data_IF_753269439141
#
_entry.id   IF_753269439141
#
_cell.length_a   1.000
_cell.length_b   1.000
_cell.length_c   1.000
_cell.angle_alpha   90.00
_cell.angle_beta   90.00
_cell.angle_gamma   90.00
#
_symmetry.space_group_name_H-M   'P 1'
#
loop_
_entity.id
_entity.type
_entity.pdbx_description
1 polymer ?
#
# COMPACT_ATOMS: atom_id res chain seq x y z
N UNK A 1 -10.79 -14.57 -50.16
CA UNK A 1 -9.49 -13.85 -49.73
C UNK A 1 -9.96 -12.46 -48.71
N UNK A 2 -10.63 -11.43 -49.82
CA UNK A 2 -10.34 -10.11 -49.21
C UNK A 2 -11.73 -9.90 -47.81
N UNK A 3 -12.80 -11.28 -47.96
CA UNK A 3 -13.46 -11.12 -46.70
C UNK A 3 -13.08 -11.75 -45.59
N UNK A 4 -12.38 -12.90 -45.50
CA UNK A 4 -11.19 -13.36 -44.59
C UNK A 4 -10.65 -12.00 -43.83
N UNK A 5 -9.96 -11.64 -44.93
CA UNK A 5 -8.88 -10.80 -44.29
C UNK A 5 -9.56 -9.51 -43.08
N UNK A 6 -10.24 -8.94 -43.78
CA UNK A 6 -11.32 -8.29 -43.53
C UNK A 6 -12.22 -8.56 -41.68
N UNK A 7 -12.02 -9.54 -41.87
CA UNK A 7 -12.91 -10.48 -39.95
C UNK A 7 -11.39 -10.62 -39.64
N UNK A 8 -10.19 -10.98 -39.94
CA UNK A 8 -9.17 -11.36 -39.25
C UNK A 8 -8.67 -9.97 -38.49
N UNK A 9 -8.80 -8.79 -39.72
CA UNK A 9 -8.43 -7.22 -39.19
C UNK A 9 -9.41 -6.61 -38.08
N UNK A 10 -10.26 -7.09 -38.00
CA UNK A 10 -11.39 -6.88 -37.00
C UNK A 10 -11.43 -7.94 -35.94
N UNK A 11 -11.06 -8.52 -35.22
CA UNK A 11 -10.56 -9.33 -34.17
C UNK A 11 -9.44 -9.20 -33.43
N UNK A 12 -8.04 -8.97 -34.52
CA UNK A 12 -6.64 -8.27 -34.00
C UNK A 12 -7.45 -6.58 -33.54
N UNK A 13 -8.24 -5.70 -33.87
CA UNK A 13 -8.44 -4.91 -33.30
C UNK A 13 -9.12 -4.58 -31.86
N UNK A 14 -9.82 -5.42 -31.80
CA UNK A 14 -10.76 -5.47 -30.61
C UNK A 14 -10.13 -6.01 -29.48
N UNK A 15 -9.11 -7.04 -29.69
CA UNK A 15 -8.68 -7.77 -28.82
C UNK A 15 -7.08 -6.72 -28.40
N UNK A 16 -6.95 -6.31 -28.99
CA UNK A 16 -5.38 -4.60 -28.34
C UNK A 16 -5.97 -3.97 -27.49
N UNK A 17 -7.61 -3.31 -27.25
CA UNK A 17 -7.97 -2.56 -26.34
C UNK A 17 -8.22 -3.05 -24.98
N UNK A 18 -8.11 -4.06 -24.71
CA UNK A 18 -8.74 -4.93 -23.67
C UNK A 18 -6.96 -5.03 -22.73
N UNK A 19 -6.15 -5.00 -23.13
CA UNK A 19 -4.77 -4.85 -22.78
C UNK A 19 -4.20 -3.79 -21.99
N UNK A 20 -4.60 -2.61 -22.01
CA UNK A 20 -4.30 -0.87 -21.56
C UNK A 20 -5.46 -0.85 -20.36
N UNK A 21 -6.57 -1.57 -19.86
CA UNK A 21 -6.79 -1.21 -19.11
C UNK A 21 -6.78 -2.24 -18.03
N UNK A 22 -5.73 -2.93 -17.65
CA UNK A 22 -5.09 -3.66 -16.40
C UNK A 22 -4.08 -3.58 -15.63
N UNK A 23 -3.82 -2.55 -16.23
CA UNK A 23 -2.08 -2.02 -15.09
C UNK A 23 -2.70 -1.37 -13.42
N UNK A 24 -3.42 -1.21 -13.58
CA UNK A 24 -3.95 -0.31 -12.35
C UNK A 24 -4.15 -0.79 -10.96
N UNK A 25 -4.78 -2.46 -10.75
CA UNK A 25 -4.84 -3.13 -9.78
C UNK A 25 -3.40 -3.58 -8.99
N UNK A 26 -2.40 -3.92 -9.63
CA UNK A 26 -1.05 -4.21 -9.07
C UNK A 26 -0.36 -3.45 -7.93
N UNK A 27 -0.74 -1.49 -8.46
CA UNK A 27 0.58 -0.73 -8.14
C UNK A 27 0.06 -0.68 -6.14
N UNK A 28 -1.58 -0.78 -6.10
CA UNK A 28 -2.27 -0.77 -4.88
C UNK A 28 -1.49 -2.22 -3.48
N UNK A 29 -0.93 -3.19 -4.21
CA UNK A 29 -0.32 -4.37 -3.61
C UNK A 29 1.08 -3.76 -2.66
N UNK A 30 1.84 -3.63 -3.96
CA UNK A 30 3.41 -2.53 -3.45
C UNK A 30 3.14 -1.93 -2.95
N UNK A 31 2.32 -0.69 -2.75
CA UNK A 31 2.25 0.34 -1.87
C UNK A 31 1.83 0.14 -0.58
N UNK A 32 1.09 -0.51 -0.18
CA UNK A 32 0.62 -1.58 0.93
C UNK A 32 1.66 -2.08 1.71
N UNK A 33 2.39 -3.09 1.17
CA UNK A 33 3.71 -3.63 1.36
C UNK A 33 4.86 -2.85 1.48
N UNK A 34 4.99 -1.77 0.91
CA UNK A 34 5.99 -0.41 1.27
C UNK A 34 5.74 0.23 2.93
N UNK A 35 4.28 0.27 2.94
CA UNK A 35 3.66 0.88 4.12
C UNK A 35 4.20 0.03 5.26
N UNK A 36 3.88 -1.22 5.21
CA UNK A 36 4.11 -2.30 6.52
C UNK A 36 5.60 -2.39 6.67
N UNK A 37 6.40 -2.14 5.51
CA UNK A 37 7.74 -2.37 5.94
C UNK A 37 8.36 -0.82 6.55
N UNK A 38 7.49 -0.21 6.01
CA UNK A 38 7.89 1.22 6.86
C UNK A 38 7.49 1.12 8.29
N UNK A 39 6.15 1.10 8.44
CA UNK A 39 5.51 0.92 9.91
C UNK A 39 6.27 -0.29 10.84
N UNK A 40 6.91 -1.25 10.18
CA UNK A 40 8.02 -2.36 10.62
C UNK A 40 9.27 -1.91 11.18
N UNK A 41 9.53 -0.10 10.33
CA UNK A 41 11.15 -0.02 10.60
C UNK A 41 11.18 0.56 11.91
N UNK A 42 13.14 0.21 12.69
CA UNK A 42 13.00 0.70 13.46
C UNK A 42 12.55 2.06 13.81
N UNK A 43 12.59 3.01 13.02
CA UNK A 43 12.60 4.54 13.41
C UNK A 43 11.03 4.52 13.59
N UNK A 44 10.17 3.95 12.40
CA UNK A 44 8.70 4.47 12.93
C UNK A 44 8.29 3.90 14.43
N UNK A 45 8.49 2.48 14.83
CA UNK A 45 8.74 1.85 16.28
C UNK A 45 9.14 3.10 16.78
N UNK A 46 10.18 3.52 17.28
CA UNK A 46 11.06 3.98 18.11
C UNK A 46 10.14 5.61 18.18
N UNK A 47 9.69 5.98 16.77
CA UNK A 47 8.72 7.48 17.25
C UNK A 47 7.63 7.14 18.23
N UNK A 48 6.83 5.92 17.79
CA UNK A 48 5.52 5.49 18.24
C UNK A 48 5.75 5.46 20.10
N UNK A 49 7.09 4.62 20.32
CA UNK A 49 7.41 4.19 21.43
C UNK A 49 7.68 5.53 22.63
N UNK A 50 8.96 6.17 21.81
CA UNK A 50 8.42 8.05 22.21
C UNK A 50 7.34 8.28 22.46
N UNK A 51 6.58 8.75 21.72
CA UNK A 51 5.12 9.02 21.95
C UNK A 51 4.61 8.52 23.11
N UNK A 52 4.18 6.84 23.22
CA UNK A 52 3.93 6.33 23.99
C UNK A 52 4.42 6.59 25.75
N UNK A 53 5.72 6.80 25.95
CA UNK A 53 6.68 7.63 26.86
C UNK A 53 5.97 8.94 27.04
N UNK A 54 6.30 10.02 26.40
CA UNK A 54 5.61 11.07 26.75
C UNK A 54 4.62 11.38 27.14
N UNK A 55 3.38 9.89 27.03
CA UNK A 55 2.04 10.30 27.68
C UNK A 55 2.23 9.63 28.86
N UNK A 56 3.23 8.62 29.28
CA UNK A 56 3.10 7.49 30.34
C UNK A 56 4.83 7.38 30.05
N UNK A 57 5.17 8.25 30.91
CA UNK A 57 7.03 8.05 31.73
C UNK A 57 7.26 6.76 32.03
N UNK A 58 6.35 6.00 32.35
CA UNK A 58 6.41 4.36 32.58
C UNK A 58 5.89 3.43 31.30
N UNK A 59 5.33 3.79 30.28
CA UNK A 59 4.90 2.96 28.92
C UNK A 59 5.83 2.13 29.00
N UNK A 60 5.21 0.74 28.50
CA UNK A 60 6.24 -0.08 27.87
C UNK A 60 6.81 -0.82 29.77
N UNK A 61 6.14 -0.61 30.72
CA UNK A 61 6.49 -1.51 31.32
C UNK A 61 5.73 -2.03 32.45
N UNK A 62 5.84 -2.87 33.39
CA UNK A 62 4.68 -3.43 34.11
C UNK A 62 3.93 -2.38 34.90
N UNK A 63 4.72 -1.30 35.72
CA UNK A 63 4.47 -0.07 36.33
C UNK A 63 3.95 0.76 34.90
N UNK A 64 3.35 1.03 34.03
CA UNK A 64 3.12 1.62 33.40
C UNK A 64 1.39 1.51 32.67
N UNK A 65 1.15 2.56 32.54
CA UNK A 65 -0.66 2.30 32.04
C UNK A 65 -0.93 1.58 30.51
N UNK A 66 -0.14 2.07 29.69
CA UNK A 66 0.47 1.37 28.68
C UNK A 66 1.86 0.36 28.55
N UNK A 67 0.73 -1.00 28.68
CA UNK A 67 2.28 -1.92 28.99
C UNK A 67 2.79 -2.32 27.50
N UNK A 68 1.90 -2.97 26.77
CA UNK A 68 2.27 -3.13 25.30
C UNK A 68 1.75 -2.52 24.30
N UNK A 69 1.79 -2.79 23.16
CA UNK A 69 1.47 -2.08 22.08
C UNK A 69 1.58 -2.90 20.77
N UNK A 70 0.81 -3.17 19.74
CA UNK A 70 0.91 -3.92 18.37
C UNK A 70 0.53 -2.85 17.31
N UNK A 71 1.06 -2.83 16.25
CA UNK A 71 0.35 -2.56 14.64
C UNK A 71 0.02 -3.23 13.34
N UNK A 72 -1.77 -3.03 13.98
CA UNK A 72 -1.97 -3.41 13.48
C UNK A 72 -2.51 -3.40 11.80
N UNK A 73 -2.19 -4.34 11.12
CA UNK A 73 -1.10 -4.16 9.64
C UNK A 73 -2.62 -4.31 8.72
N UNK A 74 -3.63 -4.82 9.61
CA UNK A 74 -4.99 -4.61 8.44
C UNK A 74 -5.62 -3.77 8.09
N UNK A 75 -5.19 -2.73 9.60
CA UNK A 75 -5.94 -1.28 9.53
C UNK A 75 -5.05 -0.07 9.12
N UNK A 76 -4.01 -0.68 8.42
CA UNK A 76 -3.11 0.46 7.69
C UNK A 76 -3.45 0.81 6.42
N UNK A 77 -3.20 2.21 6.28
CA UNK A 77 -3.97 2.81 5.35
C UNK A 77 -3.74 3.66 4.47
N UNK A 78 -3.22 3.53 3.18
CA UNK A 78 -2.57 4.00 2.19
C UNK A 78 -2.68 5.80 2.33
N UNK A 79 -1.33 6.60 2.47
CA UNK A 79 -1.73 7.92 2.37
C UNK A 79 -0.39 7.97 1.72
N UNK A 80 -0.49 8.48 0.53
CA UNK A 80 1.01 8.65 -0.42
C UNK A 80 1.42 9.67 -0.01
N UNK A 81 2.02 9.79 0.55
CA UNK A 81 3.16 11.01 0.85
C UNK A 81 3.71 12.34 0.10
N UNK A 82 2.55 12.15 -1.39
CA UNK A 82 3.59 13.02 -2.06
C UNK A 82 2.09 12.75 -3.24
N UNK A 83 0.72 13.99 -2.64
CA UNK A 83 -0.16 14.49 -3.80
C UNK A 83 1.01 14.67 -5.17
N UNK A 84 0.86 13.70 -5.75
CA UNK A 84 1.89 13.83 -6.94
C UNK A 84 1.04 15.75 -7.99
N UNK A 85 2.31 16.30 -7.90
CA UNK A 85 2.39 16.61 -9.28
C UNK A 85 2.15 15.75 -10.81
N UNK A 86 1.17 15.98 -11.15
CA UNK A 86 0.59 15.33 -12.10
C UNK A 86 0.30 16.46 -13.39
#
# INVERSE_FOLDING_TARGET
>A
MKKFFVIFLSIITISSSMLLGSCSLLNNRSEKEEMIQIAEGKKAQKAIEELLRQEDSKALTEEGIIKEYSINKDKLEYNPMGGGNR
#
